data_IF_269939676722
#
_entry.id   IF_269939676722
#
_cell.length_a   1.000
_cell.length_b   1.000
_cell.length_c   1.000
_cell.angle_alpha   90.00
_cell.angle_beta   90.00
_cell.angle_gamma   90.00
#
_symmetry.space_group_name_H-M   'P 1'
#
loop_
_entity.id
_entity.type
_entity.pdbx_description
1 polymer ?
#
# COMPACT_ATOMS: atom_id res chain seq x y z
N UNK A 1 -18.84 -11.54 -10.10
CA UNK A 1 -17.75 -11.97 -9.35
C UNK A 1 -16.88 -12.05 -10.84
N UNK A 2 -15.47 -11.41 -10.94
CA UNK A 2 -15.21 -11.49 -12.48
C UNK A 2 -13.18 -12.27 -12.31
N UNK A 3 -12.64 -13.21 -12.58
CA UNK A 3 -11.73 -14.09 -12.57
C UNK A 3 -11.05 -13.55 -13.55
N UNK A 4 -9.54 -13.31 -13.82
CA UNK A 4 -9.12 -13.56 -14.69
C UNK A 4 -7.54 -14.47 -14.63
N UNK A 5 -7.28 -15.13 -15.49
CA UNK A 5 -6.37 -15.94 -15.78
C UNK A 5 -5.20 -16.05 -16.51
N UNK A 6 -4.01 -16.40 -16.48
CA UNK A 6 -3.18 -17.14 -17.60
C UNK A 6 -3.85 -17.20 -19.25
N UNK A 7 -5.06 -17.88 -19.24
CA UNK A 7 -5.53 -18.19 -20.38
C UNK A 7 -6.02 -16.63 -21.24
N UNK A 8 -6.05 -15.69 -21.00
CA UNK A 8 -5.89 -14.28 -21.51
C UNK A 8 -7.73 -14.03 -21.35
N UNK A 9 -8.07 -14.81 -20.90
CA UNK A 9 -9.71 -14.12 -20.39
C UNK A 9 -10.15 -14.10 -19.11
N UNK A 10 -11.11 -12.61 -19.15
CA UNK A 10 -11.69 -12.38 -18.38
C UNK A 10 -13.75 -12.94 -18.27
N UNK A 11 -13.69 -13.39 -17.26
CA UNK A 11 -15.23 -14.07 -17.45
C UNK A 11 -16.03 -13.65 -15.86
N UNK A 12 -17.17 -13.53 -16.62
CA UNK A 12 -18.14 -12.86 -15.86
C UNK A 12 -19.09 -13.93 -15.45
N UNK A 13 -19.28 -13.91 -13.53
CA UNK A 13 -19.55 -14.82 -12.93
C UNK A 13 -21.24 -14.21 -12.21
N UNK A 14 -21.91 -15.25 -11.68
CA UNK A 14 -22.86 -14.46 -11.05
C UNK A 14 -22.84 -15.48 -9.90
N UNK A 15 -22.37 -14.73 -8.67
CA UNK A 15 -21.57 -15.52 -7.76
C UNK A 15 -22.46 -16.78 -7.09
N UNK A 16 -23.38 -16.03 -6.58
CA UNK A 16 -24.49 -17.22 -6.19
C UNK A 16 -25.15 -18.16 -7.17
N UNK A 17 -25.27 -17.64 -8.22
CA UNK A 17 -25.83 -18.91 -9.43
C UNK A 17 -24.97 -19.95 -10.15
N UNK A 18 -23.60 -19.39 -9.97
CA UNK A 18 -22.24 -20.07 -10.62
C UNK A 18 -22.50 -20.15 -12.37
N UNK A 19 -23.57 -19.56 -12.75
CA UNK A 19 -23.22 -18.95 -13.99
C UNK A 19 -22.71 -17.99 -14.61
N UNK A 20 -21.47 -18.13 -15.76
CA UNK A 20 -20.91 -17.95 -16.51
C UNK A 20 -21.57 -17.08 -17.42
N UNK A 21 -21.71 -15.68 -17.13
CA UNK A 21 -22.44 -14.59 -17.97
C UNK A 21 -22.18 -14.21 -19.35
N UNK A 22 -20.97 -14.33 -19.15
CA UNK A 22 -19.75 -13.04 -20.22
C UNK A 22 -18.56 -13.40 -20.04
N UNK A 23 -17.78 -13.75 -21.29
CA UNK A 23 -16.33 -13.77 -20.98
C UNK A 23 -15.85 -12.70 -22.51
N UNK A 24 -14.74 -12.21 -21.84
CA UNK A 24 -14.36 -11.43 -22.72
C UNK A 24 -12.40 -11.72 -22.87
N UNK A 25 -12.08 -11.63 -24.23
CA UNK A 25 -10.56 -12.10 -24.48
C UNK A 25 -9.88 -11.11 -24.34
N UNK A 26 -8.71 -10.85 -24.04
CA UNK A 26 -7.95 -10.12 -23.32
C UNK A 26 -6.32 -10.73 -24.20
N UNK A 27 -6.30 -10.95 -25.13
CA UNK A 27 -4.98 -11.79 -26.18
C UNK A 27 -3.95 -11.17 -26.22
N UNK A 28 -3.38 -9.98 -25.83
CA UNK A 28 -2.30 -9.29 -25.60
C UNK A 28 -1.40 -9.30 -24.76
N UNK A 29 -2.24 -9.96 -23.35
CA UNK A 29 -1.27 -9.94 -22.48
C UNK A 29 -2.06 -10.48 -21.57
N UNK A 30 -1.56 -11.55 -20.43
CA UNK A 30 -2.42 -11.70 -18.87
C UNK A 30 -2.49 -10.72 -17.64
N UNK A 31 -3.88 -10.73 -17.56
CA UNK A 31 -4.20 -9.77 -16.81
C UNK A 31 -3.61 -9.86 -15.25
N UNK A 32 -2.96 -8.60 -15.11
CA UNK A 32 -2.27 -8.86 -13.78
C UNK A 32 -3.32 -8.55 -12.45
N UNK A 33 -3.85 -7.40 -12.58
CA UNK A 33 -4.79 -6.67 -11.26
C UNK A 33 -6.46 -6.65 -12.38
N UNK A 34 -7.32 -6.73 -11.88
CA UNK A 34 -8.67 -6.20 -11.77
C UNK A 34 -9.30 -5.30 -10.89
N UNK A 35 -10.25 -4.24 -11.60
CA UNK A 35 -10.64 -3.28 -10.58
C UNK A 35 -12.08 -2.91 -10.99
N UNK A 36 -12.94 -2.92 -10.49
CA UNK A 36 -13.96 -2.10 -11.17
C UNK A 36 -14.67 -0.51 -10.58
N UNK A 37 -14.80 -0.05 -11.53
CA UNK A 37 -15.43 1.48 -10.62
C UNK A 37 -16.20 1.51 -9.63
N UNK A 38 -16.45 2.73 -8.85
CA UNK A 38 -17.09 2.94 -7.92
C UNK A 38 -18.38 2.89 -8.10
N UNK A 39 -18.53 3.24 -9.54
CA UNK A 39 -20.28 3.41 -9.69
C UNK A 39 -20.49 2.33 -11.00
N UNK A 40 -20.13 1.00 -10.50
CA UNK A 40 -19.67 -0.29 -11.44
C UNK A 40 -20.17 -0.19 -12.62
N UNK A 41 -19.99 0.76 -13.53
CA UNK A 41 -20.55 0.79 -14.22
C UNK A 41 -19.65 -0.02 -15.54
N UNK A 42 -18.20 0.05 -15.01
CA UNK A 42 -17.07 -0.16 -16.08
C UNK A 42 -16.00 -0.84 -14.93
N UNK A 43 -14.95 -1.82 -15.88
CA UNK A 43 -14.04 -2.99 -15.42
C UNK A 43 -12.64 -2.79 -15.89
N UNK A 44 -11.98 -2.49 -15.29
CA UNK A 44 -10.59 -1.74 -15.71
C UNK A 44 -9.87 -3.35 -15.18
N UNK A 45 -8.72 -3.61 -16.46
CA UNK A 45 -7.92 -4.63 -16.78
C UNK A 45 -6.59 -4.37 -16.50
N UNK A 46 -5.81 -4.34 -15.90
CA UNK A 46 -4.22 -4.18 -16.05
C UNK A 46 -3.43 -5.27 -16.65
N UNK A 47 -2.95 -5.27 -18.03
CA UNK A 47 -1.86 -6.28 -18.60
C UNK A 47 -0.49 -5.91 -18.03
N UNK A 48 0.33 -6.29 -19.33
CA UNK A 48 1.69 -6.01 -19.34
C UNK A 48 1.69 -3.93 -19.15
N UNK A 49 1.35 -3.40 -20.40
CA UNK A 49 1.99 -1.77 -20.30
C UNK A 49 1.17 -1.35 -20.42
N UNK A 50 -0.60 -2.00 -20.28
CA UNK A 50 -1.63 -0.65 -20.65
C UNK A 50 -2.49 -1.56 -20.07
N UNK A 51 -3.63 -0.25 -18.83
CA UNK A 51 -4.46 -0.66 -18.72
C UNK A 51 -6.17 -0.87 -19.82
N UNK A 52 -6.57 -1.53 -19.41
CA UNK A 52 -8.08 -1.30 -20.68
C UNK A 52 -9.06 -1.33 -19.91
N UNK A 53 -10.52 -0.46 -20.33
CA UNK A 53 -11.31 -0.07 -19.27
C UNK A 53 -12.55 -0.91 -20.62
N UNK A 54 -13.61 -1.95 -19.67
CA UNK A 54 -14.69 -2.32 -20.28
C UNK A 54 -15.53 -2.18 -19.47
N UNK A 55 -16.87 -1.93 -20.50
CA UNK A 55 -18.40 -1.77 -20.07
C UNK A 55 -19.06 -3.33 -19.11
N UNK A 56 -19.41 -3.34 -17.95
CA UNK A 56 -19.85 -3.98 -17.48
C UNK A 56 -20.86 -4.60 -17.90
N UNK A 57 -21.65 -3.55 -18.44
CA UNK A 57 -23.11 -4.04 -19.01
C UNK A 57 -23.59 -4.03 -20.21
N UNK A 58 -22.21 -3.76 -20.64
CA UNK A 58 -22.57 -3.94 -22.54
C UNK A 58 -21.81 -5.53 -22.57
N UNK A 59 -22.29 -5.89 -23.96
CA UNK A 59 -22.18 -7.25 -24.95
C UNK A 59 -20.60 -6.58 -25.24
N UNK A 60 -20.41 -5.76 -25.63
CA UNK A 60 -19.39 -5.75 -26.51
C UNK A 60 -17.73 -6.21 -25.90
N UNK A 61 -17.06 -6.46 -26.67
CA UNK A 61 -15.36 -6.99 -26.36
C UNK A 61 -14.09 -6.20 -26.23
N UNK A 62 -14.70 -5.15 -26.99
CA UNK A 62 -13.98 -4.22 -27.08
C UNK A 62 -13.81 -3.45 -25.83
N UNK A 63 -12.45 -2.42 -25.53
CA UNK A 63 -12.69 -1.77 -24.58
C UNK A 63 -12.49 -0.32 -24.92
N UNK A 64 -13.55 0.26 -24.03
CA UNK A 64 -14.25 1.09 -24.11
C UNK A 64 -12.75 2.69 -24.14
N UNK A 65 -12.01 2.69 -23.33
CA UNK A 65 -11.11 3.12 -23.29
C UNK A 65 -9.46 2.38 -23.26
N UNK A 66 -8.68 2.70 -23.25
CA UNK A 66 -6.78 2.18 -23.10
C UNK A 66 -6.33 3.52 -22.37
N UNK A 67 -5.43 3.02 -21.18
CA UNK A 67 -4.33 3.97 -20.98
C UNK A 67 -2.78 3.20 -20.88
N UNK A 68 -2.39 4.13 -22.17
CA UNK A 68 -0.54 3.51 -22.29
C UNK A 68 -0.05 4.09 -21.87
N UNK A 69 1.27 3.87 -21.60
CA UNK A 69 2.31 4.46 -21.09
C UNK A 69 3.40 4.08 -19.94
N UNK A 70 3.20 3.21 -19.18
CA UNK A 70 3.93 2.20 -18.70
C UNK A 70 4.97 1.48 -19.65
N UNK A 71 5.93 1.18 -19.19
CA UNK A 71 6.84 0.40 -19.83
C UNK A 71 7.30 -1.08 -19.70
N UNK A 72 6.35 -1.60 -18.36
CA UNK A 72 6.23 -2.87 -17.83
C UNK A 72 5.23 -3.19 -17.04
N UNK A 73 4.46 -4.54 -16.90
CA UNK A 73 4.00 -4.79 -16.26
C UNK A 73 2.97 -4.29 -15.21
N UNK A 74 2.00 -4.20 -15.53
CA UNK A 74 0.83 -3.00 -14.29
C UNK A 74 0.27 -3.95 -13.30
N UNK A 75 1.00 -3.98 -12.26
CA UNK A 75 0.76 -4.86 -11.24
C UNK A 75 -0.52 -4.24 -10.37
N UNK A 76 -0.95 -3.07 -10.26
CA UNK A 76 -1.64 -2.34 -9.01
C UNK A 76 -2.63 -1.29 -9.66
N UNK A 77 -3.93 -1.65 -9.39
CA UNK A 77 -4.59 -0.31 -10.03
C UNK A 77 -6.12 -0.20 -8.83
N UNK A 78 -6.18 1.28 -9.06
CA UNK A 78 -7.35 1.50 -7.73
C UNK A 78 -7.98 3.28 -8.68
N UNK A 79 -8.84 2.90 -8.14
CA UNK A 79 -10.22 4.23 -8.80
C UNK A 79 -10.38 5.12 -7.69
N UNK A 80 -10.10 6.54 -7.73
CA UNK A 80 -10.98 7.68 -6.82
C UNK A 80 -12.11 7.41 -6.84
N UNK A 81 -13.00 7.39 -5.46
CA UNK A 81 -14.29 7.41 -5.30
C UNK A 81 -15.25 7.65 -6.54
N UNK A 82 -14.89 8.78 -6.59
CA UNK A 82 -15.68 9.62 -7.89
C UNK A 82 -15.69 9.15 -9.23
N UNK A 83 -14.58 8.50 -9.83
CA UNK A 83 -14.12 8.01 -10.44
C UNK A 83 -13.90 8.71 -11.71
N UNK A 84 -13.15 10.02 -11.18
CA UNK A 84 -12.44 10.95 -12.37
C UNK A 84 -10.99 10.54 -12.62
N UNK A 85 -10.08 9.73 -11.46
CA UNK A 85 -8.96 9.70 -11.74
C UNK A 85 -8.79 8.59 -11.36
N UNK A 86 -7.76 7.24 -12.03
CA UNK A 86 -7.23 6.00 -11.74
C UNK A 86 -5.58 6.13 -11.54
N UNK A 87 -5.34 4.85 -10.57
CA UNK A 87 -4.09 5.12 -10.04
C UNK A 87 -3.08 3.73 -10.15
N UNK A 88 -1.99 3.72 -11.31
CA UNK A 88 -1.81 2.28 -11.87
C UNK A 88 -0.40 2.08 -10.92
N UNK A 89 0.09 1.08 -10.40
CA UNK A 89 1.87 0.71 -10.09
C UNK A 89 1.91 -0.02 -11.05
N UNK A 90 3.31 0.20 -11.54
CA UNK A 90 3.70 -1.10 -12.85
C UNK A 90 5.12 -1.17 -12.25
N UNK A 91 5.68 -2.94 -12.58
CA UNK A 91 7.05 -2.79 -12.34
C UNK A 91 8.11 -1.96 -13.56
N UNK A 92 7.69 -1.11 -13.91
CA UNK A 92 8.46 0.11 -13.89
C UNK A 92 9.08 1.34 -13.38
N UNK A 93 8.98 0.86 -12.18
CA UNK A 93 9.22 1.58 -10.94
C UNK A 93 8.33 3.02 -10.98
N UNK A 94 7.15 3.05 -11.54
CA UNK A 94 6.46 4.36 -11.48
C UNK A 94 5.48 3.79 -11.08
N UNK A 95 4.77 4.80 -10.29
CA UNK A 95 2.83 5.33 -10.10
C UNK A 95 2.73 6.37 -10.59
N UNK A 96 1.50 5.82 -11.34
CA UNK A 96 0.70 7.01 -12.34
C UNK A 96 -0.43 6.96 -12.13
N UNK A 97 -0.81 8.29 -11.86
CA UNK A 97 -2.37 9.17 -11.64
C UNK A 97 -3.04 9.48 -12.65
N UNK A 98 -3.80 8.41 -13.69
CA UNK A 98 -4.64 8.93 -15.08
C UNK A 98 -5.74 9.96 -14.91
N UNK A 99 -5.96 10.82 -15.33
CA UNK A 99 -7.45 10.98 -16.06
C UNK A 99 -8.74 10.29 -16.46
N UNK A 100 -9.44 9.57 -16.13
CA UNK A 100 -10.62 8.72 -16.70
C UNK A 100 -10.95 9.00 -17.90
N UNK A 101 -10.95 10.06 -18.24
CA UNK A 101 -11.99 10.69 -19.53
C UNK A 101 -11.08 10.86 -20.22
N UNK A 102 -10.04 11.43 -20.29
CA UNK A 102 -8.99 11.59 -21.16
C UNK A 102 -7.98 10.77 -21.38
N UNK A 103 -7.91 9.73 -20.74
CA UNK A 103 -6.80 8.73 -20.94
C UNK A 103 -5.06 9.54 -20.25
N UNK A 104 -5.31 10.50 -20.09
CA UNK A 104 -3.48 11.05 -20.11
C UNK A 104 -3.33 10.96 -18.18
N UNK A 105 -2.19 10.84 -18.17
CA UNK A 105 -1.36 11.15 -17.30
C UNK A 105 -0.95 12.43 -16.51
N UNK A 106 -1.74 11.91 -15.11
CA UNK A 106 -1.63 13.99 -14.80
C UNK A 106 -0.45 13.90 -13.70
N UNK A 107 -0.29 13.23 -13.50
CA UNK A 107 1.09 12.48 -12.50
C UNK A 107 1.63 11.37 -12.33
N UNK A 108 2.86 11.58 -12.12
CA UNK A 108 4.03 10.69 -12.26
C UNK A 108 4.80 10.35 -10.89
N UNK A 109 4.92 9.33 -10.16
CA UNK A 109 5.63 8.72 -8.49
C UNK A 109 6.88 7.96 -9.58
N UNK A 110 8.05 8.46 -9.30
CA UNK A 110 9.14 7.19 -9.34
C UNK A 110 9.53 6.34 -7.81
N UNK A 111 9.47 5.31 -8.32
CA UNK A 111 10.34 4.39 -6.97
C UNK A 111 11.24 3.94 -7.46
N UNK A 112 12.69 3.94 -6.75
CA UNK A 112 13.53 2.89 -6.63
C UNK A 112 14.07 1.42 -7.10
N UNK A 113 12.65 1.07 -6.82
CA UNK A 113 12.16 -0.32 -7.22
C UNK A 113 11.25 -0.76 -7.90
N UNK A 114 10.88 -1.87 -8.36
CA UNK A 114 9.54 -1.95 -8.95
C UNK A 114 8.32 -2.10 -8.43
N UNK A 115 7.12 -1.59 -8.56
CA UNK A 115 6.11 -1.42 -7.64
C UNK A 115 5.12 -2.28 -7.99
N UNK A 116 5.05 -3.56 -6.48
CA UNK A 116 4.13 -4.28 -6.26
C UNK A 116 2.88 -4.26 -6.32
N UNK A 117 2.03 -3.37 -5.71
CA UNK A 117 0.77 -2.90 -4.68
C UNK A 117 0.64 -1.34 -4.94
N UNK A 118 -0.82 -0.73 -5.26
CA UNK A 118 -0.60 0.74 -5.06
C UNK A 118 -2.32 0.61 -4.56
N UNK A 119 -2.69 1.21 -3.28
CA UNK A 119 -4.01 1.36 -3.05
C UNK A 119 -3.82 3.55 -2.67
N UNK A 120 -5.08 3.36 -3.23
CA UNK A 120 -5.52 5.12 -2.53
C UNK A 120 -6.11 4.81 -1.42
N UNK A 121 -6.06 5.89 -0.28
CA UNK A 121 -6.05 6.28 1.18
C UNK A 121 -7.83 6.95 1.17
N UNK A 122 -9.00 6.58 2.02
CA UNK A 122 -10.48 6.69 1.96
C UNK A 122 -10.18 8.06 1.86
N UNK A 123 -9.28 9.23 2.20
CA UNK A 123 -9.39 10.89 2.24
C UNK A 123 -9.20 11.43 1.29
N UNK A 124 -8.73 10.41 -0.25
CA UNK A 124 -8.67 10.90 -1.63
C UNK A 124 -7.51 12.13 -1.87
N UNK A 125 -6.69 12.13 -0.76
CA UNK A 125 -5.55 12.88 -0.65
C UNK A 125 -4.39 12.48 -0.53
N UNK A 126 -4.40 11.30 -0.52
CA UNK A 126 -3.05 10.36 -0.31
C UNK A 126 -3.27 9.10 -0.95
N UNK A 127 -2.14 8.34 -1.50
CA UNK A 127 -2.01 6.97 -2.07
C UNK A 127 -1.19 6.30 -1.13
N UNK A 128 -0.79 4.70 -0.91
CA UNK A 128 0.05 3.91 -0.55
C UNK A 128 0.61 3.01 -1.62
N UNK A 129 2.21 3.03 -1.54
CA UNK A 129 2.06 2.17 -2.60
C UNK A 129 3.54 1.37 -1.84
N UNK A 130 3.69 -0.33 -2.66
CA UNK A 130 4.62 -1.34 -2.26
C UNK A 130 5.38 -1.40 -3.32
N UNK A 131 6.73 -1.31 -2.64
CA UNK A 131 7.88 -1.90 -3.85
C UNK A 131 8.74 -2.88 -3.42
N UNK A 132 9.54 -3.41 -4.45
CA UNK A 132 10.39 -4.62 -4.40
C UNK A 132 11.57 -5.03 -3.36
N UNK A 133 12.06 -3.37 -3.03
CA UNK A 133 12.82 -3.32 -1.72
C UNK A 133 12.24 -3.15 -0.92
N UNK A 134 11.32 -3.42 -0.34
CA UNK A 134 10.81 -3.43 1.00
C UNK A 134 10.36 -1.82 1.37
N UNK A 135 10.50 -1.18 0.44
CA UNK A 135 9.68 0.22 0.73
C UNK A 135 7.82 0.10 0.48
N UNK A 136 7.43 0.61 1.90
CA UNK A 136 6.40 1.51 1.58
C UNK A 136 6.54 2.76 1.76
N UNK A 137 6.15 3.52 0.49
CA UNK A 137 5.78 5.07 0.42
C UNK A 137 4.21 5.54 0.66
N UNK A 138 4.22 6.54 1.34
CA UNK A 138 3.17 7.08 1.36
C UNK A 138 3.17 8.97 0.75
N UNK A 139 2.03 9.02 -0.29
CA UNK A 139 2.50 10.14 -1.28
C UNK A 139 1.38 11.15 -1.05
N UNK A 140 1.31 11.95 -0.92
CA UNK A 140 0.26 13.75 -1.02
C UNK A 140 -0.01 13.83 -1.89
N UNK A 141 -1.21 13.95 -2.52
CA UNK A 141 -1.72 14.38 -3.70
C UNK A 141 -1.29 15.26 -4.51
N UNK A 142 -1.61 16.34 -3.32
CA UNK A 142 -1.92 17.80 -3.16
C UNK A 142 -0.38 18.69 -3.01
N UNK A 143 0.47 17.77 -2.69
CA UNK A 143 1.95 18.45 -2.88
C UNK A 143 2.44 17.53 -3.68
N UNK A 144 1.99 16.35 -4.32
CA UNK A 144 2.94 15.08 -4.75
C UNK A 144 4.42 15.30 -4.86
N UNK A 145 4.23 14.68 -3.35
CA UNK A 145 5.58 14.16 -2.67
C UNK A 145 5.38 12.97 -1.76
N UNK A 146 6.59 12.45 -1.58
CA UNK A 146 6.29 11.51 -0.62
C UNK A 146 6.57 11.93 0.63
N UNK A 147 5.63 11.94 2.03
CA UNK A 147 5.28 12.15 3.07
C UNK A 147 5.76 11.28 4.01
N UNK A 148 5.80 9.92 3.50
CA UNK A 148 6.39 8.83 4.52
C UNK A 148 7.40 7.59 3.65
N UNK A 149 8.13 7.47 4.15
CA UNK A 149 8.86 6.01 3.52
C UNK A 149 9.10 4.66 4.81
N UNK A 150 8.31 3.65 4.75
CA UNK A 150 8.79 3.24 6.13
C UNK A 150 9.44 1.72 5.43
N UNK A 151 10.02 1.35 5.74
CA UNK A 151 10.84 0.29 5.95
C UNK A 151 10.60 -1.18 6.82
N UNK A 152 9.58 -2.18 6.79
CA UNK A 152 9.49 -3.03 7.54
C UNK A 152 10.51 -4.18 7.74
N UNK A 153 10.97 -4.36 6.61
CA UNK A 153 12.17 -5.41 6.80
C UNK A 153 12.86 -4.85 5.36
N UNK A 154 14.37 -5.01 5.69
CA UNK A 154 14.96 -4.49 4.69
C UNK A 154 15.27 -5.41 3.99
N UNK A 155 15.43 -5.14 2.56
CA UNK A 155 15.63 -5.82 1.39
C UNK A 155 14.60 -6.77 0.98
N UNK A 156 13.75 -6.84 1.79
CA UNK A 156 12.43 -7.78 1.45
C UNK A 156 11.06 -7.13 1.00
N UNK A 157 10.98 -7.38 -0.76
CA UNK A 157 9.97 -7.33 -1.25
C UNK A 157 8.39 -7.23 -0.47
N UNK A 158 8.00 -6.69 -0.77
CA UNK A 158 6.30 -6.18 0.13
C UNK A 158 5.98 -6.00 -1.17
N UNK A 159 4.79 -7.63 -1.40
CA UNK A 159 3.76 -7.40 -2.37
C UNK A 159 2.66 -7.03 -2.25
N UNK A 160 2.26 -6.84 -0.97
CA UNK A 160 0.83 -6.09 -1.17
C UNK A 160 0.39 -5.02 0.21
N UNK A 161 -0.39 -4.26 -0.33
CA UNK A 161 -0.79 -3.10 1.04
C UNK A 161 -2.73 -3.20 0.62
N UNK A 162 -2.88 -2.71 2.09
CA UNK A 162 -4.71 -3.04 1.65
C UNK A 162 -4.36 -1.69 3.03
N UNK A 163 -5.59 -0.39 2.75
CA UNK A 163 -6.03 0.83 3.81
C UNK A 163 -6.94 -0.17 4.24
N UNK A 164 -7.72 -0.02 5.42
CA UNK A 164 -9.15 0.37 6.01
C UNK A 164 -9.75 0.96 5.43
N UNK A 165 -11.03 0.91 5.51
CA UNK A 165 -12.02 1.83 4.29
C UNK A 165 -12.59 2.83 5.47
N UNK A 166 -12.42 2.76 6.44
CA UNK A 166 -12.04 4.01 7.54
C UNK A 166 -10.88 5.10 7.36
N UNK A 167 -9.76 4.44 6.53
CA UNK A 167 -8.66 5.34 6.98
C UNK A 167 -7.55 4.72 8.22
N UNK A 168 -8.19 4.47 9.41
CA UNK A 168 -7.86 3.82 10.45
C UNK A 168 -6.28 3.01 10.31
N UNK A 169 -6.20 2.10 9.54
CA UNK A 169 -5.31 1.31 9.61
C UNK A 169 -4.31 1.27 8.19
N UNK A 170 -3.48 0.80 8.04
CA UNK A 170 -2.30 -0.02 7.19
C UNK A 170 -2.10 -1.15 7.42
N UNK A 171 -1.94 -2.13 6.39
CA UNK A 171 -1.60 -3.66 6.35
C UNK A 171 -0.92 -3.86 5.22
N UNK A 172 0.32 -4.45 5.80
CA UNK A 172 1.18 -4.59 4.47
C UNK A 172 1.85 -5.84 4.59
N UNK A 173 1.91 -6.97 3.55
CA UNK A 173 2.40 -8.35 3.88
C UNK A 173 3.68 -8.78 2.59
N UNK A 174 4.89 -9.03 3.53
CA UNK A 174 6.37 -9.30 2.87
C UNK A 174 6.29 -10.64 1.98
N UNK A 175 7.24 -11.17 1.06
CA UNK A 175 7.21 -12.07 0.74
C UNK A 175 7.52 -13.34 1.21
N UNK A 176 8.06 -13.30 2.75
CA UNK A 176 8.33 -13.93 3.51
C UNK A 176 7.10 -14.82 4.39
N UNK A 177 6.14 -14.10 4.25
CA UNK A 177 4.81 -14.59 4.70
C UNK A 177 4.20 -13.58 5.99
N UNK A 178 4.90 -12.68 6.43
CA UNK A 178 5.34 -11.77 7.45
C UNK A 178 4.23 -10.37 7.02
N UNK A 179 3.76 -10.17 8.29
CA UNK A 179 2.10 -8.86 7.68
C UNK A 179 2.47 -8.04 8.86
N UNK A 180 2.74 -6.83 8.64
CA UNK A 180 3.11 -5.60 9.39
C UNK A 180 1.67 -4.65 9.44
N UNK A 181 1.04 -4.41 10.32
CA UNK A 181 -0.15 -3.49 10.18
C UNK A 181 0.62 -1.88 11.48
N UNK A 182 -0.38 -0.85 10.66
CA UNK A 182 0.32 0.22 11.41
C UNK A 182 -1.51 0.61 11.80
N UNK A 183 -1.49 1.62 12.61
CA UNK A 183 -2.75 2.57 13.10
C UNK A 183 -2.52 4.01 12.33
N UNK A 184 -3.16 4.32 11.53
CA UNK A 184 -3.26 6.05 10.80
C UNK A 184 -3.95 6.73 11.67
N UNK A 185 -3.47 7.96 12.00
CA UNK A 185 -4.55 8.66 12.48
C UNK A 185 -4.13 10.18 11.62
N UNK A 186 -4.71 10.24 11.22
CA UNK A 186 -5.24 11.73 10.34
C UNK A 186 -5.21 12.78 11.07
N UNK A 187 -3.64 13.56 10.80
CA UNK A 187 -3.94 15.17 11.72
C UNK A 187 -4.52 16.04 10.36
N UNK A 188 -4.52 17.13 10.84
CA UNK A 188 -5.19 18.32 9.94
C UNK A 188 -3.89 18.67 8.54
N UNK A 189 -3.00 18.45 9.00
CA UNK A 189 -1.54 18.60 7.92
C UNK A 189 -0.43 17.58 7.89
N UNK A 190 -0.78 16.34 8.23
CA UNK A 190 -0.17 15.07 8.45
C UNK A 190 -0.31 14.36 9.10
N UNK A 191 -0.43 12.81 8.25
CA UNK A 191 -0.33 11.26 8.71
C UNK A 191 0.20 10.98 9.20
N UNK A 192 0.23 10.76 11.02
CA UNK A 192 1.19 9.89 11.99
C UNK A 192 0.88 8.40 11.82
N UNK A 193 1.75 7.41 11.43
CA UNK A 193 1.77 6.14 11.51
C UNK A 193 2.16 5.64 12.87
N UNK A 194 1.80 4.79 13.64
CA UNK A 194 2.53 3.76 14.52
C UNK A 194 1.69 3.05 14.39
N UNK A 195 3.42 1.74 14.48
CA UNK A 195 3.16 0.56 14.38
C UNK A 195 2.38 -0.30 15.30
N UNK A 196 1.56 -1.20 15.38
CA UNK A 196 1.00 -1.91 15.64
C UNK A 196 1.16 -3.20 15.86
N UNK A 197 1.13 -4.22 15.05
CA UNK A 197 1.67 -5.80 14.82
C UNK A 197 2.42 -5.85 14.33
N UNK A 198 3.04 -7.37 14.23
CA UNK A 198 3.80 -8.14 13.19
C UNK A 198 3.78 -9.39 13.48
N UNK A 199 3.47 -10.02 12.68
CA UNK A 199 2.88 -11.50 13.01
C UNK A 199 4.05 -12.59 11.60
N UNK A 200 4.02 -14.03 11.73
CA UNK A 200 4.11 -14.56 10.61
C UNK A 200 2.89 -15.19 10.28
N UNK A 201 2.41 -15.05 9.19
CA UNK A 201 0.88 -15.19 8.24
C UNK A 201 0.90 -16.73 8.09
N UNK A 202 2.57 -16.91 7.16
CA UNK A 202 2.12 -17.99 5.96
C UNK A 202 4.07 -18.10 6.66
N UNK A 203 3.99 -19.50 5.94
CA UNK A 203 5.43 -20.43 5.59
C UNK A 203 5.92 -19.67 4.64
N UNK A 204 5.31 -19.84 3.76
CA UNK A 204 5.99 -19.11 2.00
C UNK A 204 5.46 -18.02 1.87
N UNK A 205 5.89 -17.43 0.39
CA UNK A 205 5.26 -16.33 -0.30
C UNK A 205 3.71 -15.58 0.14
N UNK A 206 3.88 -14.35 0.62
CA UNK A 206 2.55 -14.14 0.90
C UNK A 206 2.26 -13.15 -0.84
N UNK A 207 1.05 -13.31 -0.80
CA UNK A 207 0.99 -13.50 -2.41
C UNK A 207 -0.38 -11.90 -2.76
N UNK A 208 -1.32 -12.07 -1.97
CA UNK A 208 -1.97 -10.46 -1.16
C UNK A 208 -2.68 -10.68 -0.10
N UNK A 209 -2.83 -9.53 0.54
CA UNK A 209 -3.19 -8.86 1.47
C UNK A 209 -4.59 -7.84 1.86
N UNK A 210 -5.66 -7.71 2.32
CA UNK A 210 -7.02 -7.41 2.17
C UNK A 210 -7.33 -7.55 3.75
N UNK A 211 -7.83 -5.75 3.89
CA UNK A 211 -8.60 -5.83 5.32
C UNK A 211 -10.53 -5.58 4.50
N UNK A 212 -11.36 -6.40 5.14
CA UNK A 212 -12.28 -6.60 4.97
C UNK A 212 -13.05 -5.31 5.53
N UNK A 213 -14.29 -4.82 4.20
CA UNK A 213 -15.10 -3.81 4.18
C UNK A 213 -15.75 -3.39 5.39
N UNK A 214 -15.73 -4.13 6.36
CA UNK A 214 -15.79 -3.90 8.14
C UNK A 214 -15.05 -3.60 8.58
N UNK A 215 -13.94 -4.08 8.46
CA UNK A 215 -12.50 -3.76 8.84
C UNK A 215 -12.41 -4.59 10.61
N UNK A 216 -12.80 -5.38 10.40
CA UNK A 216 -13.18 -6.48 11.64
C UNK A 216 -11.76 -8.12 11.30
N UNK A 217 -11.91 -8.32 9.76
CA UNK A 217 -11.14 -9.59 9.34
C UNK A 217 -9.90 -8.47 8.30
N UNK A 218 -9.23 -9.80 8.58
CA UNK A 218 -7.75 -9.65 7.61
C UNK A 218 -7.69 -10.62 6.93
N UNK A 219 -7.53 -11.02 5.63
CA UNK A 219 -7.38 -12.08 4.33
C UNK A 219 -5.93 -11.72 4.40
N UNK A 220 -5.12 -12.98 3.71
CA UNK A 220 -3.83 -13.37 3.79
C UNK A 220 -4.00 -14.19 2.67
N UNK A 221 -3.19 -14.46 1.24
CA UNK A 221 -3.35 -15.39 0.50
C UNK A 221 -1.73 -15.48 0.26
N UNK A 222 -1.72 -16.93 0.12
CA UNK A 222 -0.46 -17.17 -0.21
C UNK A 222 0.02 -18.24 -1.25
N UNK A 223 1.28 -18.62 -1.50
CA UNK A 223 1.77 -19.81 -2.37
C UNK A 223 2.00 -20.93 -1.70
N UNK A 224 1.76 -21.08 0.03
CA UNK A 224 1.66 -22.10 0.00
C UNK A 224 0.07 -22.51 0.42
N UNK A 225 -0.22 -22.41 -0.55
CA UNK A 225 -2.18 -23.14 -1.19
C UNK A 225 -2.88 -23.10 0.43
N UNK A 226 -2.52 -21.97 0.72
CA UNK A 226 -3.71 -21.44 1.99
C UNK A 226 -4.43 -19.79 2.00
N UNK A 227 -5.24 -19.74 2.62
CA UNK A 227 -6.08 -18.27 3.06
C UNK A 227 -5.82 -18.56 3.73
N UNK A 228 -5.65 -17.51 4.80
CA UNK A 228 -5.50 -17.33 6.21
C UNK A 228 -6.57 -15.78 6.78
N UNK A 229 -7.52 -16.14 7.20
CA UNK A 229 -8.44 -14.87 8.06
C UNK A 229 -8.02 -14.63 9.25
N UNK A 230 -7.80 -13.74 9.52
CA UNK A 230 -7.52 -13.04 10.92
C UNK A 230 -8.81 -11.90 11.07
N UNK A 231 -8.60 -12.14 12.58
CA UNK A 231 -9.78 -11.00 13.55
C UNK A 231 -8.75 -10.02 14.01
N UNK A 232 -9.23 -9.14 13.32
CA UNK A 232 -8.55 -7.37 14.21
C UNK A 232 -9.69 -6.96 15.12
N UNK A 233 -8.74 -7.61 16.25
CA UNK A 233 -9.15 -6.30 17.35
C UNK A 233 -8.35 -5.31 18.12
N UNK A 234 -8.48 -4.07 17.57
CA UNK A 234 -7.44 -3.00 17.97
C UNK A 234 -8.46 -2.12 18.74
N UNK A 235 -9.03 -2.72 19.76
CA UNK A 235 -9.42 -1.74 20.77
C UNK A 235 -8.24 -1.36 22.00
N UNK A 236 -8.03 -0.37 22.43
CA UNK A 236 -7.18 0.88 23.17
C UNK A 236 -6.68 -0.14 24.53
N UNK A 237 -7.27 -0.83 25.23
CA UNK A 237 -6.96 -1.54 26.32
C UNK A 237 -5.83 -3.09 25.75
N UNK A 238 -5.70 -3.24 24.26
CA UNK A 238 -4.81 -4.21 23.74
C UNK A 238 -3.66 -3.64 23.79
N UNK A 239 -3.30 -2.04 23.94
CA UNK A 239 -1.79 -1.55 23.14
C UNK A 239 -1.59 -0.90 24.07
N UNK A 240 -0.66 -1.45 24.91
CA UNK A 240 -0.01 -0.27 25.45
C UNK A 240 0.84 0.63 24.61
N UNK A 241 0.50 2.16 24.97
CA UNK A 241 1.36 2.94 24.06
C UNK A 241 2.74 2.67 24.78
N UNK A 242 4.05 2.82 23.19
CA UNK A 242 5.48 2.85 23.89
C UNK A 242 5.89 3.83 24.42
N UNK A 243 6.19 4.15 25.61
CA UNK A 243 6.87 5.28 26.21
C UNK A 243 7.49 4.70 25.41
N UNK A 244 9.09 5.20 25.03
CA UNK A 244 10.53 5.02 24.54
C UNK A 244 10.71 5.65 25.62
N UNK A 245 10.78 5.46 27.04
CA UNK A 245 11.75 5.92 28.14
C UNK A 245 12.87 5.65 27.53
N UNK A 246 13.92 6.60 27.74
CA UNK A 246 15.43 6.52 27.44
C UNK A 246 16.34 5.96 28.77
N UNK A 247 16.57 4.99 28.39
CA UNK A 247 17.34 4.06 29.56
C UNK A 247 18.58 4.57 30.09
N UNK A 248 18.61 5.75 30.47
CA UNK A 248 19.41 6.21 31.45
C UNK A 248 20.05 5.27 32.83
N UNK A 249 21.04 4.12 32.02
CA UNK A 249 21.86 3.51 32.55
C UNK A 249 22.66 4.56 33.31
N UNK A 250 22.15 4.67 34.91
CA UNK A 250 23.27 4.99 35.64
C UNK A 250 23.44 3.66 36.34
N UNK A 251 24.91 2.99 36.81
CA UNK A 251 25.73 2.12 37.27
C UNK A 251 25.30 2.33 38.68
N UNK A 252 24.43 1.42 39.46
CA UNK A 252 24.56 1.36 40.96
C UNK A 252 26.40 1.32 41.59
N UNK A 253 26.83 2.50 41.97
CA UNK A 253 27.67 2.24 43.47
C UNK A 253 26.27 2.67 44.86
N UNK A 254 26.29 1.70 45.59
CA UNK A 254 25.88 1.48 47.18
C UNK A 254 26.76 2.36 47.50
N UNK A 255 26.00 3.41 48.80
CA UNK A 255 26.57 3.44 50.11
C UNK A 255 25.63 3.90 50.91
N UNK A 256 25.30 3.74 52.23
CA UNK A 256 24.54 3.77 53.18
C UNK A 256 24.97 4.53 54.26
N UNK A 257 24.00 5.67 54.85
CA UNK A 257 24.26 6.20 55.91
C UNK A 257 22.83 7.30 55.91
N UNK A 258 22.02 7.03 56.03
CA UNK A 258 21.27 7.78 57.32
C UNK A 258 20.53 9.06 57.14
N UNK A 259 19.49 9.75 57.84
CA UNK A 259 18.30 10.56 57.15
C UNK A 259 18.33 11.57 57.78
N UNK A 260 17.70 13.06 57.06
CA UNK A 260 16.79 13.38 57.49
C UNK A 260 15.21 13.81 56.40
N UNK A 261 14.49 14.69 57.62
CA UNK A 261 13.09 14.81 56.93
C UNK A 261 13.31 16.29 56.67
N UNK A 262 12.07 16.75 55.09
CA UNK A 262 11.35 17.81 55.44
C UNK A 262 10.60 17.85 54.36
N UNK A 263 9.17 17.87 54.66
CA UNK A 263 7.96 18.37 53.83
C UNK A 263 8.39 20.02 53.44
N UNK A 264 8.28 20.41 52.31
CA UNK A 264 7.19 21.31 52.58
C UNK A 264 6.98 21.92 50.71
N UNK A 265 5.96 22.55 50.86
CA UNK A 265 5.22 22.77 49.23
C UNK A 265 5.33 23.89 48.85
N UNK A 266 4.94 24.12 47.34
CA UNK A 266 4.02 25.07 46.43
C UNK A 266 4.81 26.78 46.82
N UNK A 267 4.99 27.40 45.43
CA UNK A 267 4.68 28.45 44.88
C UNK A 267 5.07 29.06 43.66
N UNK A 268 4.21 29.41 42.70
CA UNK A 268 4.08 30.37 41.63
C UNK A 268 4.10 32.18 42.41
N UNK A 269 5.34 32.44 41.33
CA UNK A 269 5.12 33.84 40.71
C UNK A 269 6.17 34.50 39.81
N UNK A 270 5.76 35.46 38.57
CA UNK A 270 6.30 36.30 37.97
C UNK A 270 7.36 37.52 38.00
N UNK A 271 7.62 37.41 37.05
CA UNK A 271 8.52 39.21 36.66
C UNK A 271 9.74 38.82 36.27
N UNK A 272 10.55 39.47 35.08
CA UNK A 272 9.86 40.73 34.53
C UNK A 272 10.99 40.91 33.57
N UNK A 273 10.42 41.86 32.46
CA UNK A 273 11.22 42.48 31.74
C UNK A 273 12.34 43.46 31.38
N UNK A 274 13.14 43.70 30.14
CA UNK A 274 13.37 44.77 29.72
C UNK A 274 14.40 44.08 28.66
N UNK A 275 14.22 44.87 26.92
CA UNK A 275 15.37 45.33 26.36
C UNK A 275 15.69 46.44 26.14
N UNK A 276 17.12 47.29 25.95
CA UNK A 276 17.24 47.58 24.34
C UNK A 276 17.73 47.34 22.93
N UNK A 277 17.62 47.98 22.03
CA UNK A 277 18.64 48.11 20.61
C UNK A 277 19.73 48.69 20.83
N UNK A 278 20.80 48.75 19.57
CA UNK A 278 20.98 49.62 18.83
C UNK A 278 22.08 48.90 17.86
N UNK A 279 22.38 48.66 16.36
CA UNK A 279 21.96 49.70 15.56
C UNK A 279 23.38 50.12 14.91
N UNK A 280 23.72 49.82 13.51
CA UNK A 280 24.98 50.05 12.57
C UNK A 280 24.64 49.60 11.40
N UNK A 281 24.31 50.82 10.38
CA UNK A 281 24.57 50.51 9.43
C UNK A 281 26.05 50.49 8.41
N UNK A 282 26.45 50.02 7.45
CA UNK A 282 27.54 50.08 6.32
C UNK A 282 27.31 49.43 5.36
N UNK A 283 27.07 50.95 3.77
CA UNK A 283 26.93 50.31 2.61
C UNK A 283 28.39 50.63 2.30
N UNK A 284 28.63 50.20 0.80
CA UNK A 284 29.32 50.01 -0.56
C UNK A 284 29.63 48.91 -1.60
N UNK A 285 29.01 48.24 -2.02
CA UNK A 285 29.02 49.13 -3.98
C UNK A 285 30.18 49.39 -5.08
N UNK A 286 30.72 48.28 -5.89
CA UNK A 286 31.08 48.47 -6.86
C UNK A 286 32.52 47.81 -7.41
N UNK A 287 32.71 47.26 -8.65
CA UNK A 287 33.58 47.64 -9.63
C UNK A 287 33.51 46.61 -10.75
N UNK A 288 33.70 47.03 -11.62
CA UNK A 288 33.40 46.30 -12.66
C UNK A 288 34.62 46.29 -14.13
N UNK A 289 34.95 45.20 -14.85
CA UNK A 289 35.81 44.96 -15.83
C UNK A 289 36.83 44.59 -15.90
N UNK A 290 37.06 43.41 -17.10
CA UNK A 290 37.53 43.90 -18.04
C UNK A 290 37.84 42.18 -18.99
N UNK A 291 37.31 42.45 -20.06
CA UNK A 291 38.14 41.37 -20.93
C UNK A 291 39.06 39.82 -20.75
N UNK A 292 39.44 39.07 -22.23
CA UNK A 292 38.65 39.02 -23.46
C UNK A 292 39.72 37.54 -23.76
N UNK A 293 39.18 36.82 -24.50
CA UNK A 293 39.65 35.54 -25.28
C UNK A 293 41.01 35.27 -25.06
N UNK A 294 41.28 33.89 -24.85
CA UNK A 294 42.51 33.11 -26.19
C UNK A 294 41.47 31.52 -25.93
N UNK A 295 41.99 30.70 -27.19
CA UNK A 295 41.12 29.97 -27.28
C UNK A 295 42.79 28.75 -27.60
N UNK A 296 42.84 27.61 -27.36
CA UNK A 296 43.87 26.00 -27.50
C UNK A 296 43.03 25.08 -26.75
N UNK A 297 42.76 24.15 -28.44
CA UNK A 297 42.83 22.91 -27.63
C UNK A 297 44.06 22.48 -28.02
N UNK A 298 44.55 20.95 -27.40
CA UNK A 298 43.97 19.70 -27.62
C UNK A 298 43.82 18.42 -26.56
N UNK A 299 43.19 17.24 -26.74
CA UNK A 299 43.61 16.18 -26.05
C UNK A 299 42.62 15.73 -25.49
N UNK A 300 41.74 14.38 -25.58
CA UNK A 300 41.31 13.27 -24.55
C UNK A 300 42.83 12.85 -23.41
N UNK A 301 41.97 12.07 -22.49
CA UNK A 301 40.69 11.39 -22.36
C UNK A 301 40.62 10.69 -20.98
N UNK A 302 38.91 10.57 -21.13
CA UNK A 302 38.84 9.22 -20.28
C UNK A 302 38.89 9.47 -18.55
N UNK A 303 37.38 9.85 -17.75
CA UNK A 303 37.51 8.94 -16.78
C UNK A 303 35.67 9.20 -15.71
N UNK A 304 34.83 9.16 -15.42
CA UNK A 304 33.79 8.88 -14.50
C UNK A 304 33.77 9.98 -13.84
N UNK A 305 32.71 10.90 -14.29
CA UNK A 305 32.12 12.28 -13.48
C UNK A 305 31.10 11.31 -12.20
N UNK A 306 30.88 11.20 -10.62
CA UNK A 306 30.41 10.83 -9.78
C UNK A 306 28.97 11.76 -10.04
N UNK A 307 27.70 11.28 -10.63
CA UNK A 307 26.48 12.57 -10.42
C UNK A 307 25.85 12.17 -9.27
N UNK A 308 26.03 13.35 -8.18
CA UNK A 308 25.03 13.60 -7.35
C UNK A 308 23.69 13.83 -7.64
N UNK A 309 23.11 12.55 -7.38
CA UNK A 309 21.66 13.22 -7.67
C UNK A 309 21.40 13.81 -6.26
N UNK A 310 21.03 14.90 -5.66
CA UNK A 310 20.53 15.39 -4.49
C UNK A 310 19.12 14.92 -4.55
N UNK A 311 18.49 13.88 -4.18
CA UNK A 311 17.63 12.96 -3.96
C UNK A 311 17.14 14.07 -2.67
N UNK A 312 16.13 14.70 -2.23
CA UNK A 312 15.21 14.72 -1.53
C UNK A 312 14.86 13.77 -0.43
N UNK A 313 15.48 13.45 0.16
CA UNK A 313 14.75 12.48 1.31
C UNK A 313 13.89 12.95 2.20
N UNK A 314 12.98 11.91 2.00
CA UNK A 314 11.41 12.29 2.83
C UNK A 314 11.46 12.67 4.29
N UNK A 315 10.96 13.38 4.39
CA UNK A 315 11.11 13.95 5.83
C UNK A 315 10.98 12.72 7.43
N UNK A 316 10.32 12.10 6.74
CA UNK A 316 10.24 10.74 8.04
C UNK A 316 10.66 9.22 7.20
N UNK A 317 11.73 9.21 7.41
CA UNK A 317 11.93 7.21 7.45
C UNK A 317 12.10 6.80 8.81
N UNK A 318 10.95 6.00 8.64
CA UNK A 318 10.64 5.34 9.98
C UNK A 318 11.35 4.06 10.01
N UNK A 319 11.65 3.16 10.74
CA UNK A 319 12.18 1.75 10.59
C UNK A 319 11.43 1.22 11.93
N UNK A 320 10.61 0.37 11.38
CA UNK A 320 9.14 -0.27 12.21
C UNK A 320 10.09 -1.75 12.77
N UNK A 321 10.83 -1.71 13.45
CA UNK A 321 11.56 -3.06 14.44
C UNK A 321 12.30 -2.79 15.49
N UNK A 322 11.02 -2.48 16.54
CA UNK A 322 11.59 -2.53 17.67
C UNK A 322 11.43 -3.61 18.42
N UNK A 323 11.85 -4.29 18.94
CA UNK A 323 12.10 -5.67 19.23
C UNK A 323 10.59 -5.97 20.32
N UNK A 324 10.34 -4.51 20.77
CA UNK A 324 9.15 -4.31 21.15
C UNK A 324 8.00 -5.11 20.54
N UNK A 325 7.65 -4.93 19.24
CA UNK A 325 6.64 -5.29 18.79
C UNK A 325 5.91 -7.14 18.20
N UNK A 326 7.48 -7.38 18.22
CA UNK A 326 7.58 -9.29 18.37
C UNK A 326 7.08 -9.42 19.57
N UNK A 327 6.54 -8.64 20.78
CA UNK A 327 6.94 -9.41 21.86
C UNK A 327 5.35 -9.19 21.92
N UNK A 328 4.37 -8.69 21.01
CA UNK A 328 2.57 -8.54 21.14
C UNK A 328 2.13 -9.72 20.46
N UNK A 329 1.49 -10.45 20.98
CA UNK A 329 0.71 -11.56 20.33
C UNK A 329 0.04 -11.58 18.93
N UNK A 330 0.79 -12.62 18.34
CA UNK A 330 -0.07 -12.18 16.96
C UNK A 330 -1.47 -12.46 16.94
N UNK A 331 -1.81 -11.44 16.01
CA UNK A 331 -3.63 -11.63 15.28
C UNK A 331 -4.04 -12.76 15.70
N UNK A 332 -5.45 -13.36 16.79
CA UNK A 332 -5.98 -14.51 16.61
C UNK A 332 -6.30 -14.63 15.13
N UNK A 333 -5.84 -16.45 14.53
CA UNK A 333 -6.77 -16.62 13.03
C UNK A 333 -7.41 -17.61 13.71
N UNK A 334 -8.63 -16.90 13.04
CA UNK A 334 -10.39 -17.15 12.80
C UNK A 334 -10.08 -17.95 12.09
N UNK A 335 -9.90 -18.42 11.28
CA UNK A 335 -10.19 -19.47 9.62
C UNK A 335 -8.59 -19.47 9.18
N UNK A 336 -8.98 -20.61 8.81
CA UNK A 336 -8.01 -21.47 7.47
C UNK A 336 -8.92 -21.55 6.60
N UNK A 337 -8.30 -21.32 5.13
CA UNK A 337 -9.07 -21.89 4.33
C UNK A 337 -8.05 -22.40 3.44
N UNK A 338 -8.37 -24.29 3.61
CA UNK A 338 -7.35 -25.15 2.78
C UNK A 338 -8.29 -26.18 1.81
N UNK A 339 -8.54 -25.67 0.60
CA UNK A 339 -8.48 -27.02 -0.02
C UNK A 339 -8.21 -26.44 -1.86
N UNK A 340 -6.88 -25.56 -1.53
CA UNK A 340 -6.62 -25.16 -2.88
C UNK A 340 -4.93 -26.01 -3.58
N UNK A 341 -4.80 -26.49 -4.80
CA UNK A 341 -3.74 -26.87 -4.89
C UNK A 341 -2.22 -26.31 -5.41
N UNK A 342 -2.77 -25.19 -5.31
CA UNK A 342 -1.77 -24.56 -6.15
C UNK A 342 -1.77 -22.70 -4.98
N UNK A 343 -0.97 -21.67 -5.21
CA UNK A 343 -0.46 -20.88 -5.25
C UNK A 343 -2.27 -19.55 -5.47
N UNK A 344 -2.14 -19.50 -4.04
CA UNK A 344 -3.65 -18.61 -4.07
C UNK A 344 -3.14 -17.16 -4.75
N UNK A 345 -3.94 -16.30 -5.54
CA UNK A 345 -3.00 -15.23 -6.15
C UNK A 345 -3.48 -14.20 -5.42
N UNK A 346 -4.76 -14.04 -5.33
CA UNK A 346 -5.71 -13.15 -5.23
C UNK A 346 -7.06 -13.52 -4.20
N UNK A 347 -7.91 -12.43 -3.49
CA UNK A 347 -8.97 -12.53 -2.96
C UNK A 347 -9.56 -11.23 -2.82
N UNK A 348 -11.05 -11.40 -2.90
CA UNK A 348 -12.20 -10.34 -2.47
C UNK A 348 -13.27 -10.75 -1.49
N UNK A 349 -13.49 -9.85 -0.17
CA UNK A 349 -14.40 -10.09 0.20
C UNK A 349 -16.03 -9.67 -0.43
N UNK A 350 -16.92 -10.22 0.29
CA UNK A 350 -17.96 -9.51 0.07
C UNK A 350 -18.60 -7.82 0.72
N UNK A 351 -19.28 -7.42 0.18
CA UNK A 351 -19.50 -5.99 1.04
C UNK A 351 -20.02 -6.25 2.57
N UNK A 352 -20.71 -7.63 2.76
CA UNK A 352 -21.03 -7.57 3.97
C UNK A 352 -19.92 -8.26 5.10
N UNK A 353 -18.99 -8.48 4.32
CA UNK A 353 -17.65 -9.60 4.81
C UNK A 353 -17.82 -10.79 5.38
N UNK A 354 -18.95 -11.43 4.91
CA UNK A 354 -19.46 -13.08 5.24
C UNK A 354 -18.78 -14.12 4.45
N UNK A 355 -18.33 -13.36 3.14
CA UNK A 355 -17.85 -14.20 1.91
C UNK A 355 -16.86 -13.37 1.56
N UNK A 356 -15.84 -14.93 0.98
CA UNK A 356 -14.71 -14.41 0.94
C UNK A 356 -14.72 -15.00 -0.80
N UNK A 357 -14.19 -14.77 -1.94
CA UNK A 357 -13.84 -15.27 -3.22
C UNK A 357 -12.80 -15.16 -3.20
N UNK A 358 -12.12 -16.71 -3.61
CA UNK A 358 -10.40 -16.50 -3.77
C UNK A 358 -9.70 -17.62 -4.85
N UNK A 359 -8.96 -16.91 -5.82
CA UNK A 359 -8.73 -17.45 -7.44
C UNK A 359 -7.14 -18.16 -6.83
N UNK A 360 -6.90 -19.20 -7.68
CA UNK A 360 -6.04 -20.18 -7.92
C UNK A 360 -5.32 -20.32 -8.85
N UNK A 361 -4.20 -20.89 -9.12
CA UNK A 361 -3.57 -21.48 -9.75
C UNK A 361 -3.79 -22.93 -10.24
N UNK A 362 -4.96 -23.13 -9.60
CA UNK A 362 -5.26 -24.67 -9.94
C UNK A 362 -6.47 -24.79 -10.68
N UNK A 363 -6.71 -23.62 -11.62
CA UNK A 363 -7.97 -23.23 -12.67
C UNK A 363 -9.24 -23.17 -11.89
N UNK A 364 -9.39 -22.73 -10.54
CA UNK A 364 -10.87 -22.61 -9.98
C UNK A 364 -10.61 -21.22 -9.14
N UNK A 365 -11.70 -20.82 -9.28
CA UNK A 365 -12.20 -19.54 -8.40
C UNK A 365 -13.52 -20.18 -7.23
N UNK A 366 -12.74 -20.32 -5.93
CA UNK A 366 -13.92 -20.76 -4.87
C UNK A 366 -14.17 -19.20 -4.19
N UNK A 367 -16.14 -19.17 -3.92
CA UNK A 367 -16.64 -19.08 -3.00
C UNK A 367 -16.85 -19.71 -1.96
N UNK A 368 -16.53 -19.13 -0.64
CA UNK A 368 -15.96 -19.38 0.03
C UNK A 368 -17.24 -18.39 1.62
N UNK A 369 -17.97 -19.35 2.14
CA UNK A 369 -18.52 -18.72 3.77
C UNK A 369 -17.97 -18.40 4.55
N UNK A 370 -17.37 -17.40 4.91
CA UNK A 370 -16.65 -17.19 6.19
C UNK A 370 -16.91 -18.08 7.83
N UNK A 371 -17.75 -17.68 8.10
CA UNK A 371 -18.33 -18.35 9.11
C UNK A 371 -18.48 -19.72 9.30
N UNK A 372 -18.20 -20.68 7.96
CA UNK A 372 -18.33 -22.06 8.61
C UNK A 372 -16.96 -22.40 7.62
N UNK A 373 -16.40 -21.55 7.66
CA UNK A 373 -15.17 -22.09 6.42
C UNK A 373 -15.54 -22.83 4.67
N UNK A 374 -16.83 -22.98 4.53
CA UNK A 374 -17.25 -23.85 3.83
C UNK A 374 -16.90 -23.45 2.13
N UNK A 375 -16.58 -24.50 1.37
CA UNK A 375 -17.01 -24.02 0.09
C UNK A 375 -18.20 -23.85 -0.57
N UNK A 376 -19.04 -22.58 -0.79
CA UNK A 376 -20.19 -22.64 -0.79
C UNK A 376 -20.16 -23.09 -2.88
N UNK A 377 -19.33 -22.27 -3.50
CA UNK A 377 -19.08 -22.84 -5.14
C UNK A 377 -17.82 -23.17 -5.59
N UNK A 378 -17.87 -23.59 -6.62
CA UNK A 378 -16.60 -23.66 -7.39
C UNK A 378 -16.64 -23.51 -8.62
N UNK A 379 -15.90 -22.55 -9.28
CA UNK A 379 -16.71 -21.68 -10.43
C UNK A 379 -15.02 -22.65 -11.38
N UNK A 380 -15.66 -23.34 -12.26
CA UNK A 380 -14.21 -24.02 -13.17
C UNK A 380 -14.79 -23.22 -14.57
N UNK A 381 -13.62 -22.48 -15.62
CA UNK A 381 -13.81 -21.79 -16.58
C UNK A 381 -12.72 -21.71 -17.18
N UNK A 382 -11.59 -21.44 -16.17
CA UNK A 382 -10.71 -20.93 -16.79
C UNK A 382 -9.60 -22.69 -17.23
N UNK A 383 -8.88 -21.87 -18.39
CA UNK A 383 -8.23 -23.56 -18.77
C UNK A 383 -6.84 -23.09 -18.23
N UNK A 384 -6.24 -22.03 -17.76
CA UNK A 384 -4.89 -21.88 -16.97
C UNK A 384 -5.29 -21.32 -15.52
N UNK A 385 -4.43 -21.31 -14.59
CA UNK A 385 -4.77 -20.82 -13.44
C UNK A 385 -4.94 -18.91 -13.44
N UNK A 386 -6.06 -18.91 -12.36
CA UNK A 386 -6.53 -17.52 -12.22
C UNK A 386 -5.54 -16.71 -11.73
N UNK A 387 -5.76 -15.62 -11.48
CA UNK A 387 -4.44 -14.79 -10.57
C UNK A 387 -5.23 -13.29 -10.58
N UNK A 388 -6.58 -12.87 -10.93
CA UNK A 388 -6.87 -12.29 -10.12
C UNK A 388 -8.26 -12.08 -10.31
N UNK A 389 -8.68 -11.50 -9.33
CA UNK A 389 -10.65 -11.49 -8.86
C UNK A 389 -10.84 -9.98 -8.48
N UNK A 390 -12.11 -9.75 -8.86
CA UNK A 390 -12.95 -8.68 -8.58
C UNK A 390 -14.63 -9.15 -8.18
N UNK A 391 -14.84 -8.57 -7.35
CA UNK A 391 -16.25 -8.46 -6.78
C UNK A 391 -17.06 -7.36 -6.85
N UNK A 392 -18.43 -7.51 -7.46
CA UNK A 392 -19.55 -6.67 -6.99
C UNK A 392 -20.84 -7.11 -6.39
N UNK A 393 -20.91 -7.09 -5.17
CA UNK A 393 -22.18 -7.83 -4.57
C UNK A 393 -23.56 -6.89 -3.68
N UNK A 394 -22.46 -5.73 -4.08
CA UNK A 394 -24.01 -4.44 -3.89
C UNK A 394 -25.14 -4.76 -4.96
N UNK A 395 -26.58 -5.51 -4.20
CA UNK A 395 -27.45 -4.77 -5.09
C UNK A 395 -27.46 -3.52 -5.38
N UNK A 396 -27.76 -3.00 -6.53
CA UNK A 396 -28.60 -1.58 -6.63
C UNK A 396 -29.77 -1.83 -5.50
N UNK A 397 -29.80 -0.90 -4.77
CA UNK A 397 -31.73 -0.84 -4.57
C UNK A 397 -32.21 -0.74 -5.23
N UNK A 398 -33.45 -1.89 -5.05
CA UNK A 398 -34.60 -2.16 -5.93
C UNK A 398 -35.49 -0.78 -6.52
#
# INVERSE_FOLDING_TARGET
MLPAGYDHTIRFWEALSGICSRTIQHPESQVNRLCITPDKKYLAAAGRHMVRLYDIKSSNPNPIQQFEGHTNNVTGVAFHCEGKWMVTSSEDMTVRVWDTRSGLVQRNYQHTHPVNDVVIHPNQGELVSADRGGNIRIWDLGESKCTHQLIPDEDVSVSSVSVASDGSLLAAGNNKGDVYIWRMYQNHDSTTLLPCRVFKAHKDYLTRLLLSPDIKLLATCSADHTVRVWKIDMTEENLEAVTDQPSTGVDGHSDPSTPNQALVTSQTLNGSAMNPRSNGNGRSSASLSSTSSNATSPTDPVSSSKHSQSGSQPAHTFRAISKIIETRKPLPCDVVLDNHQRWVWDCAFSADSAYLVTVCSDHYARLWELGTASIIRQYNGHHRGAVCVALNDYSNPP
#
